data_IF_553710625163
#
_entry.id   IF_553710625163
#
_cell.length_a   1.000
_cell.length_b   1.000
_cell.length_c   1.000
_cell.angle_alpha   90.00
_cell.angle_beta   90.00
_cell.angle_gamma   90.00
#
_symmetry.space_group_name_H-M   'P 1'
#
loop_
_entity.id
_entity.type
_entity.pdbx_description
1 polymer ?
#
# COMPACT_ATOMS: atom_id res chain seq x y z
N UNK A 1 -18.39 8.15 -2.01
CA UNK A 1 -17.27 7.44 -1.62
C UNK A 1 -16.12 8.32 -1.84
N UNK A 2 -14.92 8.31 -1.56
CA UNK A 2 -14.05 9.17 -1.53
C UNK A 2 -12.74 8.61 -2.22
N UNK A 3 -12.18 9.49 -2.77
CA UNK A 3 -10.71 8.50 -3.36
C UNK A 3 -9.90 7.74 -2.67
N UNK A 4 -9.93 8.22 -1.20
CA UNK A 4 -9.17 7.49 -0.44
C UNK A 4 -10.35 5.66 -0.62
N UNK A 5 -11.63 5.31 0.19
CA UNK A 5 -12.17 4.44 0.09
C UNK A 5 -12.08 3.69 -1.00
N UNK A 6 -11.87 4.20 -2.52
CA UNK A 6 -11.75 3.63 -3.48
C UNK A 6 -10.58 3.19 -3.75
N UNK A 7 -9.62 3.55 -3.44
CA UNK A 7 -7.98 3.35 -3.23
C UNK A 7 -7.94 1.84 -2.28
N UNK A 8 -8.80 2.33 -1.10
CA UNK A 8 -8.58 0.99 -0.55
C UNK A 8 -9.21 -0.28 -0.37
N UNK A 9 -10.25 0.19 -1.24
CA UNK A 9 -11.11 -1.32 -1.69
C UNK A 9 -10.21 -1.58 -3.02
N UNK A 10 -9.61 -1.11 -4.27
CA UNK A 10 -8.86 -1.71 -5.38
C UNK A 10 -7.53 -2.22 -4.36
N UNK A 11 -6.76 -1.41 -3.50
CA UNK A 11 -5.74 -2.39 -2.79
C UNK A 11 -6.38 -3.49 -2.30
N UNK A 12 -7.47 -3.77 -1.65
CA UNK A 12 -7.94 -5.01 -0.83
C UNK A 12 -8.35 -6.22 -1.94
N UNK A 13 -9.07 -5.26 -2.99
CA UNK A 13 -9.03 -6.24 -4.18
C UNK A 13 -8.22 -6.99 -4.78
N UNK A 14 -6.96 -6.47 -4.40
CA UNK A 14 -5.65 -6.76 -5.37
C UNK A 14 -5.51 -8.15 -5.12
N UNK A 15 -5.18 -8.05 -3.14
CA UNK A 15 -5.08 -9.07 -2.72
C UNK A 15 -6.04 -10.34 -2.31
N UNK A 16 -7.18 -10.20 -1.94
CA UNK A 16 -8.47 -11.09 -2.85
C UNK A 16 -8.55 -11.78 -3.92
N UNK A 17 -8.22 -11.78 -5.11
CA UNK A 17 -7.86 -12.30 -6.25
C UNK A 17 -6.56 -13.53 -5.88
N UNK A 18 -5.81 -13.24 -5.12
CA UNK A 18 -4.73 -14.07 -4.88
C UNK A 18 -5.18 -14.88 -3.77
N UNK A 19 -6.21 -14.88 -2.95
CA UNK A 19 -6.92 -15.98 -1.81
C UNK A 19 -6.45 -15.64 -0.68
N UNK A 20 -5.94 -14.29 -0.68
CA UNK A 20 -5.75 -13.64 0.70
C UNK A 20 -7.26 -13.13 1.76
N UNK A 21 -7.43 -13.21 2.75
CA UNK A 21 -8.61 -11.80 3.67
C UNK A 21 -7.70 -11.09 4.22
N UNK A 22 -8.77 -10.08 3.96
CA UNK A 22 -7.68 -8.81 4.18
C UNK A 22 -9.47 -7.78 5.19
N UNK A 23 -9.91 -8.54 5.33
CA UNK A 23 -11.14 -7.75 6.37
C UNK A 23 -10.98 -6.64 7.54
N UNK A 24 -9.93 -7.89 8.53
CA UNK A 24 -9.23 -6.96 9.33
C UNK A 24 -8.34 -6.62 9.40
N UNK A 25 -7.57 -5.89 8.25
CA UNK A 25 -6.36 -4.89 8.34
C UNK A 25 -7.12 -3.36 8.04
N UNK A 26 -6.70 -2.98 9.13
CA UNK A 26 -7.01 -1.45 9.47
C UNK A 26 -6.12 -0.48 8.41
N UNK A 27 -6.52 -0.12 7.78
CA UNK A 27 -5.81 1.29 6.80
C UNK A 27 -5.90 2.57 7.64
N UNK A 28 -5.02 3.17 8.05
CA UNK A 28 -4.86 4.46 8.30
C UNK A 28 -4.05 5.42 7.76
N UNK A 29 -4.30 6.63 6.93
CA UNK A 29 -4.50 7.24 6.11
C UNK A 29 -3.92 8.33 6.66
N UNK A 30 -2.62 9.22 6.05
CA UNK A 30 -2.46 10.40 7.14
C UNK A 30 -1.10 11.49 6.22
N UNK A 31 -1.04 12.20 6.41
CA UNK A 31 0.27 13.02 6.19
C UNK A 31 1.14 13.12 6.59
N UNK A 32 2.37 13.02 6.41
CA UNK A 32 3.67 13.41 7.02
C UNK A 32 4.03 14.00 8.04
N UNK A 33 3.98 14.07 9.21
CA UNK A 33 5.35 15.11 10.28
C UNK A 33 6.24 15.47 10.28
N UNK A 34 6.33 16.17 10.81
CA UNK A 34 8.33 16.37 11.17
C UNK A 34 9.56 15.02 11.09
N UNK A 35 8.47 14.24 12.09
CA UNK A 35 9.66 13.58 12.44
C UNK A 35 8.85 12.15 11.45
N UNK A 36 8.38 12.05 10.62
CA UNK A 36 7.94 10.96 9.81
C UNK A 36 9.15 10.58 8.63
N UNK A 37 8.84 8.92 8.58
CA UNK A 37 10.46 8.59 8.05
C UNK A 37 10.55 8.62 7.03
N UNK A 38 11.67 8.09 6.04
CA UNK A 38 11.37 8.71 4.46
C UNK A 38 11.02 7.49 3.74
N UNK A 39 9.45 7.10 4.10
CA UNK A 39 8.73 6.03 3.32
C UNK A 39 7.95 6.53 2.76
N UNK A 40 6.94 5.76 1.88
CA UNK A 40 5.42 5.78 1.69
C UNK A 40 4.71 5.40 2.56
N UNK A 41 4.59 3.99 2.75
CA UNK A 41 4.03 3.75 4.08
C UNK A 41 4.67 2.49 4.82
N UNK A 42 4.18 1.95 5.70
CA UNK A 42 4.53 0.83 6.55
C UNK A 42 3.48 0.00 7.35
N UNK A 43 3.56 -1.33 7.60
CA UNK A 43 2.77 -2.56 8.37
C UNK A 43 3.05 -2.38 9.79
N UNK A 44 2.22 -2.55 10.76
CA UNK A 44 2.15 -2.93 11.62
C UNK A 44 1.11 -4.03 12.01
N UNK A 45 1.64 -5.33 12.36
CA UNK A 45 0.84 -6.52 12.48
C UNK A 45 -0.26 -5.97 10.98
N UNK A 46 -1.25 -6.06 11.84
CA UNK A 46 -2.75 -5.83 10.61
C UNK A 46 -3.15 -4.41 10.24
N UNK A 47 -2.35 -3.51 10.44
CA UNK A 47 -2.47 -2.39 10.75
C UNK A 47 -1.54 -1.34 9.42
N UNK A 48 -2.15 -0.77 8.30
CA UNK A 48 -1.21 -0.15 7.42
C UNK A 48 -1.66 1.18 7.22
N UNK A 49 -0.68 1.85 7.46
CA UNK A 49 -0.66 3.29 7.33
C UNK A 49 0.35 4.01 5.97
N UNK A 50 -0.09 4.71 5.16
CA UNK A 50 0.46 5.37 4.70
C UNK A 50 0.18 6.45 3.86
N UNK A 51 1.37 7.07 4.10
CA UNK A 51 1.86 8.53 4.29
C UNK A 51 1.37 9.74 2.46
N UNK A 52 -0.18 10.25 2.34
CA UNK A 52 -0.61 10.57 1.38
C UNK A 52 0.02 11.53 0.72
N UNK A 53 0.52 12.57 1.24
CA UNK A 53 1.82 13.68 0.73
C UNK A 53 2.80 13.09 0.42
N UNK A 54 3.47 11.83 0.70
CA UNK A 54 4.31 11.21 0.39
C UNK A 54 4.15 10.16 -0.70
N UNK A 55 3.02 9.13 -1.09
CA UNK A 55 2.79 8.96 -2.11
C UNK A 55 2.31 9.86 -3.42
N UNK A 56 1.84 10.78 -3.38
CA UNK A 56 1.72 11.91 -3.95
C UNK A 56 3.36 13.22 -4.50
N UNK A 57 3.92 12.99 -3.93
CA UNK A 57 5.43 13.32 -3.99
C UNK A 57 6.11 12.41 -4.59
N UNK A 58 6.51 11.07 -4.25
CA UNK A 58 6.84 9.62 -5.45
C UNK A 58 5.91 9.35 -6.78
N UNK A 59 4.98 10.20 -6.87
CA UNK A 59 4.05 9.41 -7.96
C UNK A 59 3.53 8.47 -8.05
N UNK A 60 2.98 7.62 -6.65
CA UNK A 60 2.66 6.41 -6.66
C UNK A 60 1.28 6.75 -6.35
N UNK A 61 0.60 5.68 -7.11
CA UNK A 61 -0.98 5.69 -6.96
C UNK A 61 -1.11 5.03 -5.68
N UNK A 62 -2.31 5.64 -4.86
CA UNK A 62 -2.53 5.25 -3.80
C UNK A 62 -2.64 4.05 -3.33
N UNK A 63 -3.63 3.21 -4.12
CA UNK A 63 -4.29 1.85 -4.18
C UNK A 63 -2.90 1.31 -4.40
N UNK A 64 -1.61 1.47 -4.69
CA UNK A 64 -0.55 0.53 -5.28
C UNK A 64 0.33 1.03 -4.08
N UNK A 65 0.32 2.04 -3.12
CA UNK A 65 1.18 1.91 -1.99
C UNK A 65 0.37 1.48 -0.60
N UNK A 66 -1.13 1.76 -0.71
CA UNK A 66 -1.76 0.37 0.17
C UNK A 66 -1.65 -1.03 -0.20
N UNK A 67 -1.88 -1.60 -1.46
CA UNK A 67 -2.16 -2.67 -1.72
C UNK A 67 -0.10 -3.24 -1.67
N UNK A 68 0.99 -2.56 -1.81
CA UNK A 68 2.04 -2.69 -1.08
C UNK A 68 2.52 -3.33 0.02
N UNK A 69 1.79 -1.92 0.88
CA UNK A 69 1.78 -2.55 2.23
C UNK A 69 0.88 -3.20 2.99
N UNK A 70 0.15 -3.86 2.31
CA UNK A 70 -0.65 -5.16 2.62
C UNK A 70 -0.02 -5.95 2.60
N UNK A 71 1.06 -6.13 1.14
CA UNK A 71 1.74 -7.31 1.32
C UNK A 71 2.77 -7.95 2.06
N UNK A 72 3.09 -6.73 3.34
CA UNK A 72 4.35 -6.80 4.18
C UNK A 72 3.12 -7.42 5.23
N UNK A 73 1.50 -7.43 5.51
CA UNK A 73 0.74 -8.19 6.73
C UNK A 73 1.11 -9.61 6.13
N UNK A 74 1.38 -10.15 5.08
CA UNK A 74 1.69 -11.74 4.63
C UNK A 74 2.75 -11.77 5.05
N UNK A 75 3.71 -10.93 5.47
CA UNK A 75 4.86 -11.74 4.90
C UNK A 75 5.66 -11.35 3.73
N UNK A 76 4.95 -10.91 3.08
CA UNK A 76 5.70 -11.26 1.57
C UNK A 76 6.85 -9.91 1.62
N UNK A 77 7.95 -10.17 1.33
CA UNK A 77 9.06 -9.23 1.58
C UNK A 77 9.10 -8.41 -0.03
N UNK A 78 10.07 -7.41 0.06
CA UNK A 78 10.49 -6.52 -1.19
C UNK A 78 11.03 -7.79 -2.13
N UNK A 79 11.22 -7.40 -3.25
CA UNK A 79 11.51 -7.96 -4.21
C UNK A 79 11.15 -9.42 -4.35
N UNK A 80 9.88 -9.53 -4.46
CA UNK A 80 9.01 -10.87 -4.53
C UNK A 80 8.69 -10.72 -5.74
N UNK A 81 8.99 -11.93 -6.66
CA UNK A 81 8.76 -11.86 -7.75
C UNK A 81 7.70 -12.50 -8.25
N UNK A 82 7.17 -13.01 -7.15
CA UNK A 82 5.30 -13.36 -7.56
C UNK A 82 4.28 -12.55 -7.33
N UNK A 83 4.26 -11.51 -6.91
CA UNK A 83 3.57 -10.31 -6.88
C UNK A 83 3.97 -9.16 -7.74
N UNK A 84 3.78 -8.38 -8.54
CA UNK A 84 4.08 -7.67 -9.62
C UNK A 84 3.97 -6.36 -8.13
N UNK A 85 3.38 -5.98 -7.53
CA UNK A 85 2.98 -5.18 -6.34
C UNK A 85 3.96 -5.01 -5.42
N UNK A 86 5.16 -6.35 -5.44
CA UNK A 86 5.84 -6.24 -4.34
C UNK A 86 7.53 -6.57 -5.01
N UNK A 87 7.70 -6.49 -6.13
CA UNK A 87 8.97 -6.22 -6.87
C UNK A 87 9.71 -4.61 -6.64
N UNK A 88 10.05 -4.07 -5.70
CA UNK A 88 10.98 -3.22 -5.63
C UNK A 88 9.91 -2.56 -4.01
N UNK A 89 10.67 -1.35 -3.63
CA UNK A 89 9.98 -0.81 -2.43
C UNK A 89 8.63 0.02 -3.55
N UNK A 90 7.75 0.49 -2.37
CA UNK A 90 6.82 1.10 -2.70
C UNK A 90 7.09 2.34 -3.72
N UNK A 91 8.19 3.37 -3.50
CA UNK A 91 8.77 4.29 -4.32
C UNK A 91 8.56 3.65 -5.77
N UNK A 92 9.30 2.52 -6.15
CA UNK A 92 9.79 1.95 -7.32
C UNK A 92 8.59 1.48 -8.23
N UNK A 93 7.34 1.74 -7.72
CA UNK A 93 6.19 1.41 -8.06
C UNK A 93 5.71 2.15 -9.27
N UNK A 94 6.44 3.60 -8.77
CA UNK A 94 5.87 4.76 -9.60
C UNK A 94 5.17 4.70 -11.19
N UNK A 95 3.95 4.75 -11.26
CA UNK A 95 3.53 4.88 -12.75
C UNK A 95 2.69 3.29 -12.94
N UNK A 96 2.74 2.78 -11.70
CA UNK A 96 1.81 1.40 -11.60
C UNK A 96 0.19 1.87 -11.07
N UNK A 97 -0.42 1.17 -11.75
CA UNK A 97 -2.10 1.47 -11.48
C UNK A 97 -2.40 -0.26 -11.13
N UNK A 98 -3.38 0.16 -10.26
CA UNK A 98 -4.49 -1.12 -10.15
C UNK A 98 -5.70 -1.37 -11.19
N UNK A 99 -5.75 -2.20 -11.34
CA UNK A 99 -7.18 -2.07 -12.16
C UNK A 99 -8.51 -2.96 -11.68
#
# INVERSE_FOLDING_TARGET
MTDADEAIKKAKAYWQKYGYETDDIMIILRDSGRYSPELIGYQKSRQVVVYLDKAASYQVDLAVAIAHEIGHVYGIRHYDTDHAIMRGTAKELKGLRLL
#
